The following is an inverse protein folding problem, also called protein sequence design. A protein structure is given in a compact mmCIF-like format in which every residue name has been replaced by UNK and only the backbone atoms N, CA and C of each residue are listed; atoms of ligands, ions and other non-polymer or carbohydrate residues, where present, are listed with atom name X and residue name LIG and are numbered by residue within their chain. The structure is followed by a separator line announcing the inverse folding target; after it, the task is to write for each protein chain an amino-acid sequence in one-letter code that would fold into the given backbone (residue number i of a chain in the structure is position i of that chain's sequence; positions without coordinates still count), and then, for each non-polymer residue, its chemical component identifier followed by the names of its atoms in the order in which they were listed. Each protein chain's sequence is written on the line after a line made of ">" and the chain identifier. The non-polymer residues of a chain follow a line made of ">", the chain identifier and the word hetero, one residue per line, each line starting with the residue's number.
data_IF_649353959580
#
_entry.id   IF_649353959580
#
_cell.length_a   1.000
_cell.length_b   1.000
_cell.length_c   1.000
_cell.angle_alpha   90.00
_cell.angle_beta   90.00
_cell.angle_gamma   90.00
#
_symmetry.space_group_name_H-M   'P 1'
#
loop_
_entity.id
_entity.type
_entity.pdbx_description
1 polymer ?
#
# COMPACT_ATOMS: atom_id res chain seq x y z
N UNK A 1 7.06 -4.76 12.35
CA UNK A 1 8.29 -5.64 12.96
C UNK A 1 9.71 -5.20 12.12
N UNK A 2 9.69 -4.92 11.36
CA UNK A 2 11.32 -4.45 10.32
C UNK A 2 11.80 -3.25 11.66
N UNK A 3 11.00 -2.20 11.24
CA UNK A 3 11.48 -1.05 12.12
C UNK A 3 11.74 -1.35 13.52
N UNK A 4 10.92 -2.21 14.40
CA UNK A 4 11.17 -2.38 15.44
C UNK A 4 12.41 -2.98 16.08
N UNK A 5 12.57 -4.13 15.09
CA UNK A 5 13.37 -4.75 14.83
C UNK A 5 14.81 -4.25 15.21
N UNK A 6 15.27 -3.20 13.75
CA UNK A 6 15.81 -2.53 13.38
C UNK A 6 16.08 -1.30 13.73
N UNK A 7 15.19 -1.27 14.94
CA UNK A 7 15.67 0.84 16.03
C UNK A 7 15.09 2.05 14.39
N UNK A 8 14.84 1.48 13.64
CA UNK A 8 15.13 3.05 12.60
C UNK A 8 13.98 3.59 12.54
N UNK A 9 13.85 4.90 12.17
CA UNK A 9 12.46 5.73 12.64
C UNK A 9 11.93 5.03 11.43
N UNK A 10 10.45 5.02 11.89
CA UNK A 10 9.22 4.81 10.86
C UNK A 10 9.09 5.14 9.70
N UNK A 11 9.51 6.90 9.64
CA UNK A 11 9.54 8.13 8.31
C UNK A 11 10.44 7.50 7.22
N UNK A 12 11.74 7.19 7.51
CA UNK A 12 13.10 6.74 6.80
C UNK A 12 12.59 5.61 6.42
N UNK A 13 11.93 4.56 7.00
CA UNK A 13 11.41 3.07 6.49
C UNK A 13 10.18 3.37 5.30
N UNK A 14 9.08 4.60 5.58
CA UNK A 14 8.22 5.21 4.20
C UNK A 14 8.89 5.35 3.87
N UNK A 15 10.01 6.43 3.28
CA UNK A 15 10.62 7.46 2.63
C UNK A 15 11.12 6.11 1.49
N UNK A 16 11.92 5.10 2.12
CA UNK A 16 12.60 4.03 1.44
C UNK A 16 11.84 3.36 0.53
N UNK A 17 10.60 3.35 1.12
CA UNK A 17 9.53 2.45 0.17
C UNK A 17 8.84 3.53 -1.32
N UNK A 18 9.40 4.49 -0.96
CA UNK A 18 9.56 5.48 -2.48
C UNK A 18 9.88 5.22 -3.24
N UNK A 19 10.97 4.45 -3.22
CA UNK A 19 12.15 3.88 -4.38
C UNK A 19 11.39 2.92 -5.39
N UNK A 20 11.17 1.52 -4.10
CA UNK A 20 10.37 0.53 -5.32
C UNK A 20 9.18 0.86 -5.55
N UNK A 21 8.16 2.14 -5.07
CA UNK A 21 6.59 1.94 -5.75
C UNK A 21 7.25 3.01 -7.32
N UNK A 22 8.12 3.70 -6.85
CA UNK A 22 8.55 4.45 -7.77
C UNK A 22 9.05 3.48 -9.20
N UNK A 23 9.70 2.41 -9.39
CA UNK A 23 10.43 1.65 -10.00
C UNK A 23 9.48 0.70 -10.31
N UNK A 24 8.34 0.55 -9.85
CA UNK A 24 6.69 -0.71 -9.93
C UNK A 24 6.04 0.41 -10.44
N UNK A 25 5.87 1.26 -10.73
CA UNK A 25 5.00 2.47 -11.76
C UNK A 25 6.11 2.58 -12.68
N UNK A 26 7.14 3.23 -12.78
CA UNK A 26 8.15 2.60 -14.48
C UNK A 26 7.81 1.53 -15.17
N UNK A 27 7.61 0.53 -14.15
CA UNK A 27 7.97 -0.72 -14.91
C UNK A 27 6.58 -1.22 -15.19
N UNK A 28 5.72 -1.11 -14.79
CA UNK A 28 4.24 -0.60 -15.26
C UNK A 28 4.29 -0.04 -16.53
N UNK A 29 4.33 1.25 -16.64
CA UNK A 29 4.40 2.04 -17.67
C UNK A 29 5.10 1.22 -18.87
N UNK A 30 6.17 1.03 -18.43
CA UNK A 30 6.97 0.01 -19.37
C UNK A 30 6.48 -0.52 -20.21
N UNK A 31 5.55 -2.10 -19.72
CA UNK A 31 5.10 -2.87 -19.65
C UNK A 31 4.26 -2.62 -20.62
N UNK A 32 3.06 -1.83 -20.00
CA UNK A 32 2.18 -1.42 -20.82
C UNK A 32 2.52 -0.45 -22.38
N UNK A 33 2.94 -0.11 -22.32
CA UNK A 33 3.54 0.81 -23.46
C UNK A 33 3.75 -0.65 -24.35
N UNK A 34 4.94 -1.37 -23.73
CA UNK A 34 5.15 -2.48 -24.59
C UNK A 34 4.42 -3.20 -25.49
N UNK A 35 3.28 -3.28 -24.39
CA UNK A 35 2.07 -4.44 -24.65
C UNK A 35 0.74 -3.75 -25.99
N UNK A 36 0.60 -2.38 -25.38
CA UNK A 36 -0.06 -1.63 -26.02
C UNK A 36 1.20 -1.92 -28.12
N UNK A 37 2.55 -1.46 -28.37
CA UNK A 37 2.86 -1.60 -28.98
C UNK A 37 3.24 -3.24 -29.42
N UNK A 38 2.84 -3.87 -29.18
CA UNK A 38 3.47 -5.60 -29.20
C UNK A 38 1.82 -6.05 -29.88
N UNK A 39 0.30 -5.39 -29.61
CA UNK A 39 -0.85 -6.10 -29.42
C UNK A 39 -1.64 -5.04 -30.33
N UNK A 40 -1.37 -4.47 -31.15
CA UNK A 40 -2.59 -3.32 -32.11
C UNK A 40 -4.09 -3.34 -32.10
N UNK A 41 -4.69 -5.23 -31.50
CA UNK A 41 -6.11 -5.26 -32.02
C UNK A 41 -6.73 -6.95 -30.79
N UNK A 42 -6.65 -6.07 -29.88
CA UNK A 42 -7.62 -7.15 -29.11
C UNK A 42 -8.37 -6.31 -28.31
N UNK A 43 -9.50 -5.52 -28.81
CA UNK A 43 -10.96 -5.78 -27.89
C UNK A 43 -10.98 -6.87 -27.74
N UNK A 44 -11.78 -6.98 -26.15
CA UNK A 44 -12.66 -7.19 -25.75
C UNK A 44 -12.88 -7.42 -24.31
N UNK A 45 -12.40 -5.88 -23.72
CA UNK A 45 -13.28 -5.73 -22.15
C UNK A 45 -13.95 -5.05 -22.25
N UNK A 46 -15.62 -4.97 -21.48
CA UNK A 46 -15.99 -4.02 -22.21
C UNK A 46 -16.13 -2.60 -20.52
N UNK A 47 -15.46 -2.60 -21.08
CA UNK A 47 -14.88 -1.00 -20.04
C UNK A 47 -15.58 0.18 -21.00
N UNK A 48 -16.17 1.00 -20.34
CA UNK A 48 -16.79 2.21 -20.97
C UNK A 48 -15.86 3.25 -21.58
N UNK A 49 -15.64 2.78 -23.31
CA UNK A 49 -14.25 3.37 -24.09
C UNK A 49 -15.45 5.34 -24.07
N UNK A 50 -14.28 5.79 -23.68
CA UNK A 50 -14.03 7.39 -23.87
C UNK A 50 -13.72 7.74 -25.64
N UNK A 51 -14.38 7.75 -26.50
CA UNK A 51 -14.10 8.48 -27.57
C UNK A 51 -12.86 8.41 -28.19
N UNK A 52 -12.72 8.07 -29.32
CA UNK A 52 -11.16 7.89 -30.24
C UNK A 52 -10.91 9.72 -30.18
N UNK A 53 -9.94 9.64 -29.80
CA UNK A 53 -9.12 11.45 -29.95
C UNK A 53 -7.88 11.79 -29.91
N UNK A 54 -7.24 12.36 -30.68
CA UNK A 54 -5.97 12.47 -30.90
C UNK A 54 -5.29 12.36 -29.93
N UNK A 55 -3.64 11.35 -29.97
CA UNK A 55 -3.12 10.43 -28.83
C UNK A 55 -2.19 11.34 -27.94
N UNK A 56 -2.25 12.45 -28.53
CA UNK A 56 -1.11 13.86 -27.68
C UNK A 56 -1.88 14.58 -27.46
N UNK A 57 -3.14 14.99 -27.33
CA UNK A 57 -4.25 15.73 -26.73
C UNK A 57 -4.83 15.37 -25.74
N UNK A 58 -5.26 13.70 -25.64
CA UNK A 58 -5.09 13.04 -24.68
C UNK A 58 -4.94 12.73 -23.58
N UNK A 59 -3.62 12.54 -23.93
CA UNK A 59 -2.22 12.47 -22.67
C UNK A 59 -2.30 13.64 -21.79
N UNK A 60 -2.61 14.84 -22.20
CA UNK A 60 -2.92 16.34 -21.42
C UNK A 60 -4.24 16.39 -20.69
N UNK A 61 -5.16 15.64 -21.60
CA UNK A 61 -6.25 16.00 -20.76
C UNK A 61 -6.67 14.98 -19.83
N UNK A 62 -5.95 13.55 -20.13
CA UNK A 62 -5.82 12.95 -18.88
C UNK A 62 -5.53 12.90 -17.33
N UNK A 63 -4.18 13.33 -18.10
CA UNK A 63 -3.21 13.99 -17.13
C UNK A 63 -3.70 15.10 -16.16
N UNK A 64 -4.69 15.96 -16.79
CA UNK A 64 -5.25 16.96 -16.51
C UNK A 64 -6.62 16.49 -15.35
N UNK A 65 -7.44 15.35 -15.75
CA UNK A 65 -8.12 14.44 -14.99
C UNK A 65 -7.63 13.41 -13.57
N UNK A 66 -6.18 12.88 -14.29
CA UNK A 66 -5.76 12.17 -13.18
C UNK A 66 -4.98 12.78 -11.96
N UNK A 67 -4.69 14.62 -12.32
CA UNK A 67 -4.08 15.52 -11.48
C UNK A 67 -4.29 14.86 -10.08
N UNK A 68 -5.56 14.86 -9.78
CA UNK A 68 -6.29 14.95 -8.17
C UNK A 68 -5.68 13.36 -7.59
N UNK A 69 -5.95 12.49 -8.74
CA UNK A 69 -5.17 10.92 -7.73
C UNK A 69 -3.91 11.15 -7.65
N UNK A 70 -2.68 11.56 -8.85
CA UNK A 70 -1.50 12.00 -8.37
C UNK A 70 -0.72 12.80 -7.62
N UNK A 71 -2.09 13.50 -7.45
CA UNK A 71 -1.36 14.42 -5.96
C UNK A 71 -1.68 13.52 -4.42
N UNK A 72 -2.32 12.32 -5.01
CA UNK A 72 -2.77 11.43 -3.54
C UNK A 72 -1.20 11.02 -2.79
N UNK A 73 -0.42 10.52 -3.52
CA UNK A 73 0.95 9.73 -2.83
C UNK A 73 1.48 11.19 -2.18
N UNK A 74 1.66 12.15 -3.48
CA UNK A 74 2.60 13.42 -2.33
C UNK A 74 2.14 13.81 -1.56
N UNK A 75 0.31 14.25 -1.44
CA UNK A 75 0.03 14.92 -0.36
C UNK A 75 0.06 13.82 1.17
N UNK A 76 0.22 12.71 1.13
CA UNK A 76 0.82 11.88 1.78
C UNK A 76 2.16 11.83 2.36
N UNK A 77 3.30 12.08 1.50
CA UNK A 77 4.93 12.43 1.56
C UNK A 77 4.77 13.56 2.02
N UNK A 78 4.24 14.58 1.45
CA UNK A 78 4.36 16.14 2.01
C UNK A 78 3.89 16.26 3.70
N UNK A 79 3.01 15.42 3.53
CA UNK A 79 2.47 15.59 5.33
C UNK A 79 3.32 14.81 6.26
N UNK A 80 3.96 13.75 5.62
CA UNK A 80 4.84 13.17 6.72
C UNK A 80 6.14 13.97 6.73
N UNK A 81 6.55 14.12 6.10
CA UNK A 81 8.16 14.62 5.85
C UNK A 81 8.33 15.83 6.29
N UNK A 82 7.13 16.89 6.01
CA UNK A 82 7.51 18.38 6.55
C UNK A 82 7.12 18.38 7.79
N UNK A 83 6.99 17.27 9.04
CA UNK A 83 7.04 17.08 10.33
C UNK A 83 6.01 17.66 10.78
N UNK A 84 4.78 18.02 9.93
CA UNK A 84 3.50 18.34 10.65
C UNK A 84 2.26 17.99 11.16
N UNK A 85 2.51 16.20 11.21
CA UNK A 85 1.91 15.25 11.35
C UNK A 85 2.28 13.96 11.79
N UNK A 86 2.30 13.52 12.71
CA UNK A 86 2.78 11.79 13.00
C UNK A 86 1.93 11.28 11.75
N UNK A 87 2.35 10.23 11.82
CA UNK A 87 2.04 9.16 10.58
C UNK A 87 0.59 8.38 10.42
N UNK A 88 -0.14 8.81 11.70
CA UNK A 88 -1.29 7.96 11.68
C UNK A 88 -2.11 9.10 11.48
N UNK A 89 -1.29 10.39 11.58
CA UNK A 89 -2.60 11.83 11.03
C UNK A 89 -2.23 12.05 9.60
N UNK A 90 -0.89 12.13 9.27
CA UNK A 90 -0.77 11.76 7.89
C UNK A 90 -1.63 10.91 6.88
N UNK A 91 -1.50 9.77 7.44
CA UNK A 91 -2.55 8.40 7.11
C UNK A 91 -3.80 9.05 6.94
N UNK A 92 -4.79 9.90 8.63
CA UNK A 92 -6.02 10.87 8.49
C UNK A 92 -6.45 11.33 7.05
N UNK A 93 -4.98 12.31 7.49
CA UNK A 93 -4.97 13.52 6.15
C UNK A 93 -5.13 13.45 4.82
N UNK A 94 -4.30 12.23 4.24
CA UNK A 94 -4.73 11.51 2.80
C UNK A 94 -5.68 10.69 2.73
N UNK A 95 -6.22 10.15 3.58
CA UNK A 95 -7.33 9.81 3.52
C UNK A 95 -9.03 10.70 3.46
N UNK A 96 -8.97 11.39 4.54
CA UNK A 96 -9.74 12.76 4.27
C UNK A 96 -9.60 13.32 2.79
N UNK A 97 -8.42 13.33 2.19
CA UNK A 97 -7.87 13.82 0.62
C UNK A 97 -8.19 13.43 -0.16
N UNK A 98 -8.33 12.30 -0.24
CA UNK A 98 -8.99 11.21 -0.68
C UNK A 98 -10.48 10.77 -1.01
N UNK A 99 -11.04 11.12 -0.01
CA UNK A 99 -12.75 10.95 -0.03
C UNK A 99 -12.84 12.49 -0.31
N UNK A 100 -12.41 13.41 0.07
CA UNK A 100 -12.93 14.93 -0.55
C UNK A 100 -12.57 14.88 -2.25
N UNK A 101 -11.25 14.39 -2.88
CA UNK A 101 -11.27 14.34 -4.34
C UNK A 101 -11.80 13.30 -4.99
N UNK A 102 -12.16 12.25 -4.49
CA UNK A 102 -13.52 11.04 -5.03
C UNK A 102 -14.87 11.13 -5.59
N UNK A 103 -15.15 12.45 -4.12
CA UNK A 103 -16.35 13.03 -3.98
C UNK A 103 -16.54 14.30 -4.66
N UNK A 104 -15.78 14.95 -4.81
CA UNK A 104 -15.80 16.41 -5.74
C UNK A 104 -15.09 16.02 -6.65
N UNK A 105 -14.05 15.99 -7.41
CA UNK A 105 -13.58 15.82 -8.56
C UNK A 105 -13.97 14.67 -9.13
N UNK A 106 -14.35 13.68 -8.74
CA UNK A 106 -14.88 12.62 -10.01
C UNK A 106 -16.24 12.14 -9.79
N UNK A 107 -17.10 12.95 -8.55
CA UNK A 107 -18.44 12.48 -7.92
C UNK A 107 -18.99 11.13 -8.45
N UNK A 108 -17.98 10.37 -8.06
CA UNK A 108 -18.19 8.81 -8.44
C UNK A 108 -18.94 8.44 -6.67
N UNK A 109 -18.33 8.79 -6.00
CA UNK A 109 -18.41 8.17 -4.47
C UNK A 109 -20.05 8.66 -3.92
N UNK A 110 -20.35 7.35 -4.05
CA UNK A 110 -21.77 6.90 -3.14
C UNK A 110 -21.36 6.69 -1.43
N UNK A 111 -22.46 7.42 -0.83
CA UNK A 111 -22.33 6.92 0.50
C UNK A 111 -22.62 5.20 0.88
N UNK A 112 -22.64 4.68 -0.23
CA UNK A 112 -23.44 3.23 0.01
C UNK A 112 -21.44 2.29 -0.66
N UNK A 113 -20.85 3.21 -1.68
CA UNK A 113 -19.78 2.64 -1.85
C UNK A 113 -18.49 2.79 -0.71
N UNK A 114 -18.54 3.79 -0.43
CA UNK A 114 -18.00 4.38 1.01
C UNK A 114 -18.12 3.13 2.37
N UNK A 115 -19.59 3.39 2.69
CA UNK A 115 -19.65 2.54 3.52
C UNK A 115 -18.67 0.72 3.13
N UNK A 116 -19.19 0.25 1.68
CA UNK A 116 -18.75 -1.01 1.17
C UNK A 116 -16.91 -1.22 1.47
N UNK A 117 -16.28 -0.33 0.59
CA UNK A 117 -15.23 0.40 0.99
C UNK A 117 -14.54 0.18 2.36
N UNK A 118 -15.03 0.58 3.42
CA UNK A 118 -15.05 0.46 4.91
C UNK A 118 -15.13 -0.97 5.51
N UNK A 119 -15.98 -1.37 4.65
CA UNK A 119 -16.68 -2.69 5.51
C UNK A 119 -15.70 -3.93 4.68
N UNK A 120 -15.04 -3.60 3.79
CA UNK A 120 -13.56 -4.81 2.93
C UNK A 120 -12.80 -4.82 3.42
N UNK A 121 -12.08 -3.24 4.10
CA UNK A 121 -10.95 -3.08 4.93
C UNK A 121 -11.09 -3.52 5.92
N UNK A 122 -12.59 -3.37 6.78
CA UNK A 122 -12.35 -4.03 8.25
C UNK A 122 -12.45 -5.83 8.24
N UNK A 123 -12.88 -5.98 6.80
CA UNK A 123 -12.88 -7.71 6.61
C UNK A 123 -11.54 -8.10 6.54
N UNK A 124 -10.46 -7.32 5.50
CA UNK A 124 -8.91 -7.73 5.55
C UNK A 124 -8.67 -7.35 7.18
N UNK A 125 -8.57 -6.21 7.59
CA UNK A 125 -7.93 -6.19 8.97
C UNK A 125 -8.52 -7.11 9.95
N UNK A 126 -9.66 -7.75 10.23
CA UNK A 126 -9.91 -8.76 10.90
C UNK A 126 -9.37 -9.99 10.61
N UNK A 127 -9.14 -10.73 9.43
CA UNK A 127 -8.31 -11.71 8.78
C UNK A 127 -7.02 -11.84 9.61
N UNK A 128 -6.41 -10.54 9.39
CA UNK A 128 -5.13 -10.34 10.06
C UNK A 128 -4.93 -10.23 11.31
N UNK A 129 -5.88 -9.50 11.81
CA UNK A 129 -6.13 -9.34 13.52
C UNK A 129 -6.30 -11.04 14.17
N UNK A 130 -7.25 -12.23 13.31
CA UNK A 130 -7.19 -13.36 13.74
C UNK A 130 -5.71 -13.81 13.46
N UNK A 131 -4.91 -14.07 12.41
CA UNK A 131 -3.58 -14.36 12.05
C UNK A 131 -2.99 -14.13 13.29
N UNK A 132 -2.80 -12.74 13.94
CA UNK A 132 -2.01 -12.48 15.30
C UNK A 132 -2.49 -12.87 16.35
N UNK A 133 -3.48 -12.83 16.68
CA UNK A 133 -3.98 -13.55 17.55
C UNK A 133 -3.76 -15.00 17.88
N UNK A 134 -3.64 -15.64 17.13
CA UNK A 134 -3.48 -17.01 16.94
C UNK A 134 -1.67 -16.94 17.02
N UNK A 135 -1.13 -16.39 16.20
CA UNK A 135 0.23 -16.46 16.20
C UNK A 135 0.82 -16.08 17.89
N UNK A 136 0.23 -14.71 18.11
CA UNK A 136 0.22 -14.53 19.84
C UNK A 136 0.25 -15.77 20.86
N UNK A 137 -1.11 -16.52 20.36
CA UNK A 137 -0.85 -17.41 21.39
C UNK A 137 -0.48 -18.23 21.46
N UNK A 138 0.12 -18.42 19.97
CA UNK A 138 1.09 -19.84 20.49
C UNK A 138 1.99 -19.50 20.39
N UNK A 139 2.97 -18.42 20.53
CA UNK A 139 3.78 -17.92 20.83
C UNK A 139 3.87 -18.14 22.39
N UNK A 140 2.84 -17.36 22.92
CA UNK A 140 2.74 -17.83 24.41
C UNK A 140 3.07 -19.03 24.99
N UNK A 141 1.80 -20.23 24.06
CA UNK A 141 1.88 -21.60 24.49
C UNK A 141 3.56 -21.73 24.10
N UNK A 142 4.07 -21.69 23.21
CA UNK A 142 5.84 -22.11 23.44
C UNK A 142 6.48 -21.57 24.25
N UNK A 143 6.46 -20.05 24.68
CA UNK A 143 7.10 -20.16 25.73
C UNK A 143 6.57 -20.15 27.20
N UNK A 144 5.52 -20.78 27.55
CA UNK A 144 5.07 -21.75 28.51
C UNK A 144 5.40 -23.03 28.83
N UNK A 145 5.96 -23.67 27.57
CA UNK A 145 6.08 -24.98 27.65
C UNK A 145 7.69 -25.22 27.72
N UNK A 146 8.77 -24.26 27.56
CA UNK A 146 10.05 -24.00 27.60
C UNK A 146 10.52 -24.71 26.38
N UNK A 147 9.73 -24.35 25.46
CA UNK A 147 10.60 -24.77 23.80
C UNK A 147 11.44 -24.48 24.16
N UNK A 148 11.79 -22.89 24.07
CA UNK A 148 12.65 -22.16 23.29
C UNK A 148 13.76 -22.57 24.33
N UNK A 149 13.70 -22.25 25.47
CA UNK A 149 14.32 -22.83 26.57
C UNK A 149 15.46 -23.86 26.23
N UNK A 150 14.36 -24.97 25.74
CA UNK A 150 14.94 -26.78 25.37
C UNK A 150 15.66 -26.08 23.87
N UNK A 151 15.25 -25.46 23.45
CA UNK A 151 16.15 -25.18 22.03
C UNK A 151 17.65 -24.83 21.77
N UNK A 152 17.07 -23.59 22.97
CA UNK A 152 18.90 -22.93 23.55
C UNK A 152 19.77 -23.66 24.02
N UNK A 153 19.66 -24.63 24.56
CA UNK A 153 20.22 -25.65 25.32
C UNK A 153 20.68 -26.79 25.02
N UNK A 154 19.63 -27.00 23.43
CA UNK A 154 20.40 -28.58 22.38
C UNK A 154 21.86 -27.65 21.91
N UNK A 155 20.99 -26.29 21.14
CA UNK A 155 22.16 -25.93 20.20
C UNK A 155 23.25 -25.32 21.17
N UNK A 156 23.46 -25.10 22.55
CA UNK A 156 24.68 -24.78 23.21
C UNK A 156 25.60 -25.98 23.43
N UNK A 157 24.73 -27.49 23.73
CA UNK A 157 25.39 -28.58 23.52
C UNK A 157 26.28 -28.58 22.18
N UNK A 158 25.71 -28.40 21.01
CA UNK A 158 26.32 -28.37 20.11
C UNK A 158 27.63 -27.67 19.77
N UNK A 159 27.89 -26.58 20.25
CA UNK A 159 28.66 -25.52 20.11
C UNK A 159 30.14 -25.98 20.84
N UNK A 160 31.23 -26.58 20.26
CA UNK A 160 32.00 -27.01 21.26
C UNK A 160 32.56 -25.56 21.78
N UNK A 161 32.67 -25.34 23.65
CA UNK A 161 33.25 -24.60 24.09
C UNK A 161 34.87 -24.24 23.90
N UNK A 162 34.76 -23.24 23.59
CA UNK A 162 35.99 -21.96 23.59
C UNK A 162 36.02 -20.84 24.34
#
# INVERSE_FOLDING_TARGET
>A
MYAVIARVPITDMLIAGLLPAGVMVVCLLAVSLQRRRRLPNTTDTPLPRPAPAPQAASLRACAWAAKWELLAPVVAIVSLVSGLATPTESAALTATYAIATQALAHRELSWALLGRSLAECTRLFGGVMLILGMALALTNYLVDAGIPDLAVDQVRSLIPNR
#
